data_IF_270749833074
#
_entry.id   IF_270749833074
#
_cell.length_a   1.000
_cell.length_b   1.000
_cell.length_c   1.000
_cell.angle_alpha   90.00
_cell.angle_beta   90.00
_cell.angle_gamma   90.00
#
_symmetry.space_group_name_H-M   'P 1'
#
loop_
_entity.id
_entity.type
_entity.pdbx_description
1 polymer ?
#
# COMPACT_ATOMS: atom_id res chain seq x y z
N UNK A 1 1.18 12.70 12.20
CA UNK A 1 1.90 12.23 11.50
C UNK A 1 2.93 12.06 12.46
N UNK A 2 3.99 10.82 11.60
CA UNK A 2 5.03 10.75 12.28
C UNK A 2 6.39 12.05 11.87
N UNK A 3 6.74 12.63 13.06
CA UNK A 3 8.39 13.06 12.61
C UNK A 3 9.48 12.33 12.89
N UNK A 4 10.25 11.91 11.31
CA UNK A 4 11.73 11.50 11.57
C UNK A 4 12.69 11.80 12.08
N UNK A 5 13.53 11.26 12.57
CA UNK A 5 14.81 11.97 13.26
C UNK A 5 15.47 12.63 12.85
N UNK A 6 15.15 12.69 11.00
CA UNK A 6 15.82 14.14 10.04
C UNK A 6 14.80 14.99 10.41
N UNK A 7 13.82 15.24 11.06
CA UNK A 7 13.31 16.48 10.87
C UNK A 7 12.00 16.43 10.06
N UNK A 8 12.05 15.07 9.07
CA UNK A 8 10.82 15.13 8.01
C UNK A 8 9.54 14.54 8.07
N UNK A 9 8.04 15.25 8.13
CA UNK A 9 7.44 15.19 8.22
C UNK A 9 6.36 13.60 7.30
N UNK A 10 6.21 12.38 7.87
CA UNK A 10 6.07 11.53 6.29
C UNK A 10 4.31 10.89 6.91
N UNK A 11 4.03 10.62 5.52
CA UNK A 11 2.82 9.96 5.62
C UNK A 11 2.82 9.04 4.66
N UNK A 12 2.17 8.03 4.53
CA UNK A 12 1.60 6.76 3.89
C UNK A 12 0.16 6.97 3.33
N UNK A 13 -0.05 6.23 1.67
CA UNK A 13 -0.98 6.44 1.32
C UNK A 13 -1.05 4.65 0.49
N UNK A 14 -2.43 4.39 0.61
CA UNK A 14 -2.70 3.21 -0.19
C UNK A 14 -3.76 3.29 -1.39
N UNK A 15 -3.74 3.99 -2.53
CA UNK A 15 -3.85 4.45 -3.33
C UNK A 15 -4.17 3.62 -4.82
N UNK A 16 -2.51 2.99 -5.27
CA UNK A 16 -2.23 1.74 -6.08
C UNK A 16 -2.61 0.48 -5.25
N UNK A 17 -3.11 0.28 -4.50
CA UNK A 17 -3.72 -0.78 -3.73
C UNK A 17 -5.46 -0.53 -4.13
N UNK A 18 -6.07 0.51 -4.03
CA UNK A 18 -7.42 0.59 -4.14
C UNK A 18 -7.58 0.22 -5.63
N UNK A 19 -6.33 1.26 -6.50
CA UNK A 19 -6.38 1.09 -8.22
C UNK A 19 -6.28 -0.77 -8.46
N UNK A 20 -5.44 -1.64 -7.55
CA UNK A 20 -5.34 -2.74 -7.95
C UNK A 20 -6.45 -3.95 -7.45
N UNK A 21 -7.31 -3.25 -6.43
CA UNK A 21 -8.80 -4.00 -6.29
C UNK A 21 -9.38 -3.28 -7.07
N UNK A 22 -9.88 -2.43 -7.62
CA UNK A 22 -10.70 -1.87 -8.71
C UNK A 22 -9.95 -2.61 -10.21
N UNK A 23 -8.99 -2.98 -10.44
CA UNK A 23 -9.09 -3.18 -11.61
C UNK A 23 -9.30 -4.80 -11.69
N UNK A 24 -9.04 -5.45 -10.62
CA UNK A 24 -9.53 -6.99 -9.93
C UNK A 24 -10.81 -7.18 -9.98
N UNK A 25 -11.16 -6.52 -9.62
CA UNK A 25 -12.87 -7.10 -9.69
C UNK A 25 -14.02 -6.41 -10.72
N UNK A 26 -13.25 -5.35 -11.29
CA UNK A 26 -13.69 -4.81 -13.10
C UNK A 26 -13.65 -5.81 -13.74
N UNK A 27 -12.96 -6.92 -13.77
CA UNK A 27 -12.25 -8.08 -14.69
C UNK A 27 -11.35 -7.93 -15.55
N UNK A 28 -10.42 -6.36 -15.37
CA UNK A 28 -9.22 -5.65 -16.57
C UNK A 28 -8.41 -6.68 -15.89
N UNK A 29 -8.26 -7.72 -16.66
CA UNK A 29 -7.14 -9.12 -16.61
C UNK A 29 -5.76 -8.63 -16.42
N UNK A 30 -5.33 -7.54 -16.37
CA UNK A 30 -3.67 -7.48 -16.38
C UNK A 30 -2.93 -7.48 -15.16
N UNK A 31 -3.50 -7.87 -13.94
CA UNK A 31 -2.99 -7.64 -12.72
C UNK A 31 -3.38 -8.72 -12.01
N UNK A 32 -4.31 -9.70 -12.23
CA UNK A 32 -4.97 -10.71 -11.21
C UNK A 32 -3.75 -11.12 -10.70
N UNK A 33 -2.81 -11.71 -10.90
CA UNK A 33 -1.37 -11.74 -10.11
C UNK A 33 -1.06 -11.81 -9.19
N UNK A 34 -0.95 -9.76 -9.34
CA UNK A 34 -0.29 -9.19 -8.50
C UNK A 34 -1.59 -8.93 -6.72
N UNK A 35 -2.82 -9.13 -7.29
CA UNK A 35 -3.78 -8.95 -6.01
C UNK A 35 -3.68 -10.64 -5.30
N UNK A 36 -3.65 -11.96 -6.23
CA UNK A 36 -3.63 -13.31 -5.78
C UNK A 36 -2.54 -13.06 -4.97
N UNK A 37 -1.14 -12.90 -5.36
CA UNK A 37 0.03 -12.50 -4.40
C UNK A 37 0.10 -12.12 -2.85
N UNK A 38 -0.83 -11.25 -3.01
CA UNK A 38 -1.38 -10.60 -1.60
C UNK A 38 -1.92 -11.36 -0.16
N UNK A 39 -0.61 -12.06 0.42
CA UNK A 39 -1.02 -12.94 1.50
C UNK A 39 -1.40 -12.71 3.03
N UNK A 40 0.41 -11.74 3.34
CA UNK A 40 0.45 -11.18 4.26
C UNK A 40 0.40 -9.75 4.58
N UNK A 41 1.01 -8.84 5.48
CA UNK A 41 0.57 -7.44 5.41
C UNK A 41 1.93 -6.55 4.72
N UNK A 42 3.29 -7.66 4.54
CA UNK A 42 3.87 -7.03 4.14
C UNK A 42 3.99 -7.16 2.61
N UNK A 43 3.35 -8.06 2.26
CA UNK A 43 2.76 -8.01 0.72
C UNK A 43 2.15 -6.81 -0.05
N UNK A 44 1.40 -5.99 1.19
CA UNK A 44 0.90 -4.48 0.91
C UNK A 44 1.56 -3.59 0.85
N UNK A 45 3.43 -3.96 1.47
CA UNK A 45 4.32 -2.63 1.12
C UNK A 45 4.56 -2.31 -0.01
N UNK A 46 4.53 -2.98 -1.20
CA UNK A 46 4.70 -2.86 -2.94
C UNK A 46 3.26 -1.63 -2.41
N UNK A 47 2.19 -1.66 -2.30
CA UNK A 47 1.13 -0.94 -2.94
C UNK A 47 1.21 0.57 -1.63
N UNK A 48 2.00 0.58 -1.09
CA UNK A 48 1.92 1.89 0.43
C UNK A 48 3.33 2.56 -0.64
N UNK A 49 1.90 3.65 -1.03
CA UNK A 49 3.14 4.97 -1.16
C UNK A 49 3.38 5.67 0.04
N UNK A 50 4.59 6.44 -0.04
CA UNK A 50 5.48 7.41 1.09
C UNK A 50 5.18 8.81 0.25
N UNK A 51 3.98 9.55 1.00
CA UNK A 51 4.56 11.47 0.80
C UNK A 51 5.05 12.12 2.05
N UNK A 52 5.70 13.01 1.81
CA UNK A 52 6.42 13.93 2.23
C UNK A 52 5.67 15.08 3.13
N UNK A 53 5.45 16.10 3.60
CA UNK A 53 4.91 16.89 4.31
C UNK A 53 5.85 17.94 4.64
N UNK A 54 5.82 19.68 3.78
CA UNK A 54 6.78 20.52 4.13
C UNK A 54 5.68 22.04 4.38
N UNK A 55 6.06 22.65 5.23
CA UNK A 55 5.90 24.10 5.66
C UNK A 55 5.52 24.73 4.32
N UNK A 56 4.48 25.37 4.46
CA UNK A 56 4.10 26.35 3.09
C UNK A 56 3.77 27.70 4.07
N UNK A 57 4.52 29.00 3.36
CA UNK A 57 4.24 30.17 3.87
C UNK A 57 2.70 30.86 3.75
N UNK A 58 2.40 30.18 2.47
CA UNK A 58 1.04 30.64 1.95
C UNK A 58 0.64 29.33 1.07
N UNK A 59 -0.63 28.81 1.61
CA UNK A 59 -1.02 27.71 0.15
C UNK A 59 -2.16 27.32 0.78
N UNK A 60 -3.62 27.18 -0.86
CA UNK A 60 -4.29 26.22 -0.41
C UNK A 60 -4.45 24.77 0.75
N UNK A 61 -4.99 24.49 1.30
CA UNK A 61 -5.12 22.84 2.22
C UNK A 61 -5.38 22.08 1.11
N UNK A 62 -4.12 21.33 1.63
CA UNK A 62 -4.44 19.76 0.43
C UNK A 62 -5.59 18.90 0.92
N UNK A 63 -6.21 18.67 -0.57
CA UNK A 63 -7.54 18.08 -0.45
C UNK A 63 -7.33 16.33 -0.13
N UNK A 64 -7.53 15.92 0.99
CA UNK A 64 -7.03 14.46 1.85
C UNK A 64 -8.46 13.64 2.01
N UNK A 65 -8.12 12.20 1.62
CA UNK A 65 -9.55 11.78 1.69
C UNK A 65 -10.06 11.73 3.20
N UNK A 66 -11.25 11.47 2.92
CA UNK A 66 -12.70 11.73 4.05
C UNK A 66 -12.21 11.05 5.66
N UNK A 67 -10.84 10.10 5.85
CA UNK A 67 -10.81 9.64 6.65
C UNK A 67 -9.55 10.05 6.97
N UNK A 68 -8.78 11.15 6.54
CA UNK A 68 -7.83 11.49 7.02
C UNK A 68 -7.36 12.21 8.22
N UNK A 69 -6.53 12.25 8.95
CA UNK A 69 -5.87 13.36 10.21
C UNK A 69 -6.26 14.80 9.90
N UNK A 70 -6.64 15.69 10.75
CA UNK A 70 -6.43 17.30 10.41
C UNK A 70 -4.72 17.03 10.11
N UNK A 71 -4.71 18.14 9.07
CA UNK A 71 -2.95 18.42 8.90
C UNK A 71 -3.00 19.78 9.24
N UNK A 72 -2.13 20.07 10.09
CA UNK A 72 -2.27 21.22 10.85
C UNK A 72 -2.27 22.69 9.42
N UNK A 73 -2.65 23.76 9.59
CA UNK A 73 -2.75 24.85 8.43
C UNK A 73 -1.01 25.00 7.96
N UNK A 74 -0.83 25.21 6.72
CA UNK A 74 0.03 25.33 6.37
C UNK A 74 0.85 24.31 5.95
N UNK A 75 0.54 23.09 5.57
CA UNK A 75 1.68 21.85 5.26
C UNK A 75 0.92 21.45 3.88
N UNK A 76 1.88 21.30 2.90
CA UNK A 76 2.05 20.84 1.36
C UNK A 76 2.24 19.23 1.56
N UNK A 77 1.25 18.31 0.80
CA UNK A 77 1.47 16.89 0.72
C UNK A 77 2.51 17.07 -1.03
N UNK A 78 3.74 16.38 -0.56
CA UNK A 78 4.59 16.46 -1.74
C UNK A 78 4.89 14.64 -1.22
N UNK A 79 4.46 14.39 -3.33
CA UNK A 79 4.48 12.76 -3.64
C UNK A 79 5.75 12.28 -4.19
N UNK A 80 6.70 11.86 -3.51
CA UNK A 80 7.75 11.65 -3.44
C UNK A 80 8.20 10.29 -4.37
N UNK A 81 6.74 9.51 -5.24
CA UNK A 81 6.89 8.53 -5.75
C UNK A 81 7.68 7.13 -5.64
N UNK A 82 8.10 7.16 -4.02
CA UNK A 82 8.80 6.02 -3.40
C UNK A 82 7.30 5.38 -2.49
N UNK A 83 7.45 4.03 -2.93
CA UNK A 83 6.61 2.87 -1.83
C UNK A 83 7.94 2.66 -0.79
N UNK A 84 7.09 2.02 0.11
CA UNK A 84 7.46 0.96 1.26
C UNK A 84 9.21 0.29 1.25
N UNK A 85 9.02 -0.45 0.07
CA UNK A 85 10.33 -1.28 -0.33
C UNK A 85 10.96 -0.24 -0.58
N UNK A 86 10.97 0.99 -1.39
CA UNK A 86 12.43 1.54 -1.90
C UNK A 86 13.06 2.18 -0.87
N UNK A 87 12.36 2.59 0.53
CA UNK A 87 13.23 3.04 1.53
C UNK A 87 14.45 1.96 2.06
N UNK A 88 13.99 1.04 1.69
CA UNK A 88 15.28 0.38 2.42
C UNK A 88 15.94 -0.67 1.56
N UNK A 89 16.11 0.05 0.07
CA UNK A 89 17.21 -0.05 -0.95
C UNK A 89 18.23 0.26 -0.08
N UNK A 90 19.89 -0.20 -0.83
CA UNK A 90 20.94 0.12 -0.37
C UNK A 90 21.19 1.66 -1.21
N UNK A 91 20.45 2.09 -1.96
CA UNK A 91 20.34 3.56 -2.62
C UNK A 91 19.77 4.45 -2.04
N UNK A 92 18.93 3.92 -0.99
CA UNK A 92 18.08 5.17 -0.29
C UNK A 92 18.35 6.20 0.49
N UNK A 93 18.13 7.56 -0.05
CA UNK A 93 18.50 8.55 0.83
C UNK A 93 18.42 9.00 2.46
N UNK A 94 18.01 7.44 2.97
CA UNK A 94 17.16 7.81 4.38
C UNK A 94 18.66 7.31 4.98
N UNK A 95 18.33 7.96 6.27
CA UNK A 95 19.55 7.60 6.88
C UNK A 95 19.28 6.54 8.16
N UNK A 96 19.96 5.53 8.69
CA UNK A 96 19.20 4.07 9.21
C UNK A 96 18.67 4.22 10.45
N UNK A 97 19.13 5.59 10.76
CA UNK A 97 17.60 5.89 12.16
C UNK A 97 16.25 6.45 11.52
N UNK A 98 16.21 7.10 10.66
CA UNK A 98 14.86 7.58 9.61
C UNK A 98 14.31 6.36 9.30
N UNK A 99 15.46 5.03 8.43
CA UNK A 99 14.32 4.16 8.47
C UNK A 99 13.62 3.21 9.90
N UNK A 100 14.12 3.06 10.74
CA UNK A 100 14.10 2.18 11.75
C UNK A 100 12.71 2.81 12.83
N UNK A 101 12.84 4.45 12.49
CA UNK A 101 11.23 5.36 12.91
C UNK A 101 10.38 4.83 12.28
N UNK A 102 10.58 5.01 10.94
CA UNK A 102 9.64 4.79 9.74
C UNK A 102 8.89 3.45 10.11
N UNK A 103 9.94 2.19 10.26
CA UNK A 103 9.51 1.05 10.00
C UNK A 103 8.62 0.69 11.74
N UNK A 104 9.35 1.34 12.67
CA UNK A 104 8.33 1.06 13.85
C UNK A 104 7.00 2.12 14.17
N UNK A 105 7.27 3.67 12.81
CA UNK A 105 5.87 3.95 12.62
C UNK A 105 4.74 3.04 12.13
N UNK A 106 5.27 2.08 10.96
CA UNK A 106 4.61 0.92 10.12
C UNK A 106 3.87 0.15 11.42
N UNK A 107 4.58 -0.20 11.84
CA UNK A 107 4.74 -1.39 13.16
C UNK A 107 3.90 -0.86 14.01
N UNK A 108 3.39 0.38 14.34
CA UNK A 108 2.08 0.68 15.20
C UNK A 108 0.99 0.53 15.20
N UNK A 109 0.25 0.32 16.41
CA UNK A 109 -0.79 -0.20 16.80
C UNK A 109 -2.15 0.16 15.63
N UNK A 110 -1.83 1.09 15.56
CA UNK A 110 -3.07 1.61 14.44
C UNK A 110 -2.63 1.55 12.87
N UNK A 111 -1.27 1.26 12.65
CA UNK A 111 -1.20 0.87 10.81
C UNK A 111 -1.24 -0.61 10.88
N UNK A 112 -0.96 -0.80 11.93
CA UNK A 112 -1.35 -2.69 12.47
C UNK A 112 -2.62 -2.65 12.11
N UNK A 113 -3.61 -2.43 12.66
CA UNK A 113 -4.69 -2.47 12.61
C UNK A 113 -5.65 -2.20 11.33
N UNK A 114 -4.96 -1.25 10.36
CA UNK A 114 -5.50 -0.58 9.11
C UNK A 114 -4.75 -1.72 7.99
N UNK A 115 -3.68 -2.00 8.57
CA UNK A 115 -2.96 -3.25 7.20
C UNK A 115 -3.74 -4.66 7.31
N UNK A 116 -3.92 -5.00 8.77
CA UNK A 116 -4.97 -6.48 8.67
C UNK A 116 -6.29 -6.07 8.34
N UNK A 117 -6.79 -4.87 8.28
CA UNK A 117 -8.42 -4.72 7.57
C UNK A 117 -8.21 -4.86 6.13
N UNK A 118 -7.14 -3.74 5.79
CA UNK A 118 -7.02 -4.08 4.26
C UNK A 118 -6.85 -5.61 4.21
N UNK A 119 -5.71 -6.30 4.59
CA UNK A 119 -5.41 -7.62 4.40
C UNK A 119 -6.97 -8.26 4.38
N UNK A 120 -7.65 -8.50 5.19
CA UNK A 120 -8.91 -8.88 5.62
C UNK A 120 -9.86 -9.08 4.65
N UNK A 121 -10.07 -7.32 3.54
CA UNK A 121 -10.78 -7.29 2.40
C UNK A 121 -10.29 -7.77 1.14
N UNK A 122 -9.06 -7.87 1.46
CA UNK A 122 -8.54 -8.56 0.39
C UNK A 122 -8.31 -10.09 -0.13
N UNK A 123 -8.47 -10.69 1.10
CA UNK A 123 -9.22 -12.22 1.62
C UNK A 123 -10.46 -12.03 1.10
N UNK A 124 -11.40 -11.99 1.96
CA UNK A 124 -12.65 -11.22 1.17
C UNK A 124 -12.79 -11.68 0.33
N UNK A 125 -12.31 -10.67 -0.90
CA UNK A 125 -12.23 -10.36 -2.10
C UNK A 125 -12.09 -11.65 -2.78
N UNK A 126 -10.86 -12.45 -2.10
CA UNK A 126 -10.35 -13.27 -2.99
C UNK A 126 -11.53 -14.64 -3.04
N UNK A 127 -12.29 -14.59 -1.69
CA UNK A 127 -13.17 -15.87 -1.66
C UNK A 127 -14.78 -15.16 -2.27
N UNK A 128 -14.72 -14.38 -2.55
CA UNK A 128 -15.98 -14.31 -3.40
C UNK A 128 -15.83 -14.02 -4.83
N UNK A 129 -14.63 -14.04 -5.47
CA UNK A 129 -14.37 -14.19 -6.70
C UNK A 129 -14.23 -16.38 -7.07
N UNK A 130 -13.44 -16.44 -5.90
CA UNK A 130 -13.85 -18.14 -6.16
C UNK A 130 -15.29 -18.95 -6.61
N UNK A 131 -16.37 -17.87 -5.65
CA UNK A 131 -17.97 -17.99 -5.75
C UNK A 131 -18.46 -17.79 -6.97
N UNK A 132 -18.25 -16.41 -6.66
CA UNK A 132 -19.37 -15.29 -7.45
C UNK A 132 -18.66 -14.73 -8.88
N UNK A 133 -17.33 -15.24 -8.71
CA UNK A 133 -16.17 -14.70 -10.29
C UNK A 133 -16.95 -14.73 -11.69
N UNK A 134 -15.99 -14.18 -12.45
CA UNK A 134 -16.11 -14.47 -14.13
C UNK A 134 -15.56 -16.48 -13.51
N UNK A 135 -15.58 -16.95 -14.91
CA UNK A 135 -15.14 -18.39 -15.10
C UNK A 135 -13.68 -18.12 -15.50
N UNK A 136 -12.73 -17.15 -16.38
CA UNK A 136 -11.68 -16.78 -15.95
C UNK A 136 -11.50 -16.18 -15.19
N UNK A 137 -11.86 -15.39 -14.04
CA UNK A 137 -11.10 -15.23 -12.57
C UNK A 137 -11.41 -16.46 -11.65
N UNK A 138 -12.45 -17.28 -11.88
CA UNK A 138 -12.19 -18.58 -10.91
C UNK A 138 -10.85 -19.31 -11.38
N UNK A 139 -11.24 -19.13 -12.83
CA UNK A 139 -9.90 -20.41 -13.46
C UNK A 139 -8.28 -20.09 -12.99
N UNK A 140 -8.14 -18.33 -12.76
CA UNK A 140 -6.66 -17.86 -12.33
C UNK A 140 -6.57 -17.86 -11.42
N UNK A 141 -7.50 -17.60 -9.89
CA UNK A 141 -7.73 -17.77 -8.64
C UNK A 141 -6.98 -19.59 -8.49
N UNK A 142 -7.94 -20.56 -9.27
CA UNK A 142 -7.67 -22.34 -9.05
C UNK A 142 -6.29 -22.83 -9.23
N UNK A 143 -5.79 -21.46 -10.51
CA UNK A 143 -4.23 -22.03 -10.73
C UNK A 143 -3.56 -21.25 -9.69
N UNK A 144 -3.43 -20.43 -9.45
CA UNK A 144 -2.81 -19.49 -7.99
C UNK A 144 -2.88 -20.31 -6.84
N UNK A 145 -3.96 -21.07 -6.68
CA UNK A 145 -4.34 -21.87 -5.23
C UNK A 145 -3.41 -23.77 -5.15
N UNK A 146 -3.40 -23.72 -6.71
CA UNK A 146 -2.84 -24.99 -6.95
C UNK A 146 -1.10 -25.08 -7.31
N UNK A 147 -0.72 -24.08 -7.03
CA UNK A 147 1.05 -23.42 -7.26
C UNK A 147 0.83 -23.80 -9.12
N UNK A 148 0.08 -23.73 -10.02
CA UNK A 148 0.57 -23.98 -11.37
C UNK A 148 0.28 -22.67 -11.96
N UNK A 149 0.35 -21.33 -11.17
CA UNK A 149 0.38 -20.19 -12.65
C UNK A 149 1.85 -19.60 -12.68
N UNK A 150 2.19 -19.72 -13.96
CA UNK A 150 3.65 -18.94 -14.19
C UNK A 150 4.06 -18.60 -13.65
N UNK A 151 3.68 -17.16 -12.97
CA UNK A 151 4.61 -16.06 -12.09
C UNK A 151 4.87 -16.72 -10.90
N UNK A 152 4.22 -17.81 -10.20
CA UNK A 152 4.67 -18.41 -9.11
C UNK A 152 5.97 -19.38 -9.28
N UNK A 153 6.50 -19.51 -10.11
CA UNK A 153 7.98 -20.03 -10.51
C UNK A 153 9.24 -18.75 -10.47
N UNK A 154 8.69 -17.79 -10.08
CA UNK A 154 10.15 -16.85 -10.10
C UNK A 154 10.13 -16.68 -8.43
N UNK A 155 10.24 -17.46 -7.83
CA UNK A 155 11.29 -17.00 -6.31
C UNK A 155 12.07 -18.22 -6.27
#
# INVERSE_FOLDING_TARGET
MPQLPSGRHVGVGSDPLIDLVEDFTSGKNFSCWRFLAIDDVKDLYPYIEIFYFDFIEDGDRPKLKDHSLPIDAGLKKIETGLRVPDVFKDNSDWSEDDKVAFLEFLQSERFTKSFNRQLDTIKMIKADITLYGSEFQKAEVALWNNNIHWLQEKH
#
